data_IF_099218721587
#
_entry.id   IF_099218721587
#
_cell.length_a   1.000
_cell.length_b   1.000
_cell.length_c   1.000
_cell.angle_alpha   90.00
_cell.angle_beta   90.00
_cell.angle_gamma   90.00
#
_symmetry.space_group_name_H-M   'P 1'
#
loop_
_entity.id
_entity.type
_entity.pdbx_description
1 polymer ?
#
# COMPACT_ATOMS: atom_id res chain seq x y z
N UNK A 1 22.92 21.85 47.67
CA UNK A 1 22.88 22.58 45.96
C UNK A 1 23.72 23.99 46.45
N UNK A 2 24.71 24.37 46.25
CA UNK A 2 25.43 25.29 46.31
C UNK A 2 24.81 26.48 44.78
N UNK A 3 24.49 27.37 45.01
CA UNK A 3 23.73 28.63 44.27
C UNK A 3 25.06 28.23 42.56
N UNK A 4 26.13 27.96 42.62
CA UNK A 4 26.64 27.33 41.56
C UNK A 4 26.28 26.62 40.95
N UNK A 5 25.48 25.48 41.54
CA UNK A 5 24.67 24.61 40.92
C UNK A 5 23.52 24.64 40.48
N UNK A 6 22.57 25.42 41.02
CA UNK A 6 21.33 26.01 40.70
C UNK A 6 21.66 27.03 39.46
N UNK A 7 22.44 27.72 39.05
CA UNK A 7 22.63 28.51 37.99
C UNK A 7 23.26 27.68 37.00
N UNK A 8 24.41 26.49 37.14
CA UNK A 8 24.26 25.71 35.93
C UNK A 8 23.07 24.55 35.93
N UNK A 9 22.17 24.28 36.63
CA UNK A 9 20.94 23.45 35.97
C UNK A 9 20.41 24.40 35.25
N UNK A 10 20.25 25.59 35.71
CA UNK A 10 19.14 26.48 34.69
C UNK A 10 19.50 27.07 33.93
N UNK A 11 21.18 27.38 33.27
CA UNK A 11 21.32 27.48 31.79
C UNK A 11 21.29 26.29 31.34
N UNK A 12 21.43 24.99 31.41
CA UNK A 12 21.26 23.65 30.84
C UNK A 12 19.74 23.49 30.48
N UNK A 13 18.75 24.08 31.57
CA UNK A 13 17.43 23.78 31.24
C UNK A 13 16.74 24.94 30.04
N UNK A 14 17.49 26.01 29.98
CA UNK A 14 17.74 27.05 28.99
C UNK A 14 18.20 26.77 28.29
N UNK A 15 19.43 26.22 27.64
CA UNK A 15 19.42 25.55 26.67
C UNK A 15 18.89 24.43 26.26
N UNK A 16 18.30 23.32 27.07
CA UNK A 16 17.20 22.56 26.16
C UNK A 16 16.24 22.66 25.88
N UNK A 17 15.45 23.93 26.28
CA UNK A 17 14.38 24.40 25.91
C UNK A 17 14.57 25.43 24.67
N UNK A 18 15.96 25.94 24.77
CA UNK A 18 15.99 26.20 23.32
C UNK A 18 16.55 26.45 22.34
N UNK A 19 16.97 24.27 22.52
CA UNK A 19 17.15 23.26 21.49
C UNK A 19 15.57 22.68 21.20
N UNK A 20 14.68 22.44 21.93
CA UNK A 20 13.20 21.85 21.58
C UNK A 20 12.54 23.18 20.93
N UNK A 21 12.77 24.64 21.35
CA UNK A 21 11.90 25.44 20.58
C UNK A 21 12.61 26.04 18.89
N UNK A 22 13.59 25.56 19.16
CA UNK A 22 14.49 25.57 17.23
C UNK A 22 14.33 24.41 16.91
N UNK A 23 13.41 23.19 17.20
CA UNK A 23 13.06 22.26 16.62
C UNK A 23 11.25 22.41 16.49
N UNK A 24 10.79 23.42 16.77
CA UNK A 24 9.26 23.73 16.20
C UNK A 24 8.89 23.23 14.99
N UNK A 25 7.77 22.60 14.94
CA UNK A 25 7.71 21.80 13.37
C UNK A 25 7.47 23.01 12.56
N UNK A 26 8.27 22.78 11.46
CA UNK A 26 7.89 23.51 10.40
C UNK A 26 7.21 23.50 9.50
N UNK A 27 6.41 23.84 8.73
CA UNK A 27 5.50 23.79 7.41
C UNK A 27 6.30 22.47 6.12
N UNK A 28 7.92 22.70 6.37
CA UNK A 28 8.37 22.31 5.70
C UNK A 28 8.71 20.40 6.17
N UNK A 29 8.42 20.51 7.89
CA UNK A 29 8.33 19.25 8.33
C UNK A 29 7.56 18.70 8.18
N UNK A 30 6.48 19.29 8.48
CA UNK A 30 4.78 18.49 7.32
C UNK A 30 4.85 17.88 6.34
N UNK A 31 5.21 18.77 5.37
CA UNK A 31 5.12 18.37 3.94
C UNK A 31 6.01 17.46 4.01
N UNK A 32 7.64 17.18 4.67
CA UNK A 32 8.51 16.05 4.41
C UNK A 32 7.74 14.89 4.68
N UNK A 33 7.26 15.06 6.01
CA UNK A 33 6.28 14.06 6.45
C UNK A 33 5.66 13.00 5.72
N UNK A 34 5.07 14.31 5.54
CA UNK A 34 3.39 13.61 4.08
C UNK A 34 4.22 13.42 2.71
N UNK A 35 5.00 13.76 1.97
CA UNK A 35 5.99 12.96 0.98
C UNK A 35 6.78 11.74 1.51
N UNK A 36 6.93 11.32 2.73
CA UNK A 36 7.15 9.82 2.97
C UNK A 36 6.28 9.08 3.53
N UNK A 37 5.15 9.42 3.62
CA UNK A 37 3.80 8.59 4.13
C UNK A 37 3.04 8.43 2.56
N UNK A 38 2.90 9.41 1.86
CA UNK A 38 2.32 9.13 0.64
C UNK A 38 3.21 8.27 -0.57
N UNK A 39 4.48 8.03 -0.30
CA UNK A 39 5.48 6.99 -0.65
C UNK A 39 5.33 5.76 -0.48
N UNK A 40 5.15 5.87 1.02
CA UNK A 40 4.90 4.05 1.56
C UNK A 40 3.71 3.44 1.17
N UNK A 41 2.45 4.53 1.27
CA UNK A 41 1.15 3.99 1.00
C UNK A 41 0.90 3.61 -0.87
N UNK A 42 1.28 4.47 -1.46
CA UNK A 42 1.33 4.49 -2.57
C UNK A 42 2.31 3.49 -3.33
N UNK A 43 3.39 3.32 -2.89
CA UNK A 43 4.24 2.02 -3.72
C UNK A 43 3.41 0.94 -3.17
N UNK A 44 2.97 0.57 -1.58
CA UNK A 44 2.46 -0.54 -1.39
C UNK A 44 1.32 -0.84 -2.41
N UNK A 45 0.50 0.20 -2.39
CA UNK A 45 -0.58 -0.03 -3.14
C UNK A 45 -0.31 -0.32 -4.70
N UNK A 46 1.06 0.38 -5.63
CA UNK A 46 1.54 -0.47 -6.61
C UNK A 46 1.39 -1.83 -6.73
N UNK A 47 2.54 -1.94 -5.50
CA UNK A 47 2.91 -3.15 -5.56
C UNK A 47 1.81 -4.18 -5.50
N UNK A 48 0.53 -3.60 -4.95
CA UNK A 48 -0.96 -4.61 -4.76
C UNK A 48 -1.49 -4.69 -6.18
N UNK A 49 -1.56 -3.53 -7.12
CA UNK A 49 -2.12 -3.65 -8.46
C UNK A 49 -1.19 -4.46 -9.45
N UNK A 50 0.36 -4.74 -9.13
CA UNK A 50 1.09 -5.82 -10.04
C UNK A 50 0.31 -7.10 -9.47
N UNK A 51 0.06 -6.92 -8.19
CA UNK A 51 0.23 -8.82 -7.78
C UNK A 51 -1.67 -9.07 -8.55
N UNK A 52 -2.77 -8.57 -8.54
CA UNK A 52 -3.67 -8.64 -9.35
C UNK A 52 -3.19 -8.58 -10.36
N UNK A 53 -2.44 -8.06 -10.92
CA UNK A 53 -2.16 -7.99 -12.83
C UNK A 53 -1.88 -9.02 -13.16
N UNK A 54 -0.71 -10.02 -12.35
CA UNK A 54 0.21 -11.47 -12.57
C UNK A 54 -1.45 -11.98 -12.20
N UNK A 55 -2.04 -12.24 -10.63
CA UNK A 55 -3.21 -13.47 -10.71
C UNK A 55 -4.27 -12.99 -12.02
N UNK A 56 -4.90 -11.87 -12.49
CA UNK A 56 -6.13 -12.04 -13.65
C UNK A 56 -4.88 -12.79 -14.44
N UNK A 57 -3.76 -12.38 -14.81
CA UNK A 57 -3.13 -12.82 -16.34
C UNK A 57 -3.26 -13.89 -16.29
N UNK A 58 -2.58 -14.80 -15.07
CA UNK A 58 -2.33 -16.54 -15.00
C UNK A 58 -3.47 -17.23 -15.17
N UNK A 59 -4.79 -16.38 -15.39
CA UNK A 59 -6.29 -16.83 -15.85
C UNK A 59 -6.44 -16.85 -16.57
N UNK A 60 -5.71 -16.25 -17.46
CA UNK A 60 -5.81 -16.01 -19.25
C UNK A 60 -4.67 -16.90 -20.41
N UNK A 61 -3.95 -17.21 -19.40
CA UNK A 61 -2.74 -17.23 -20.27
C UNK A 61 -1.98 -18.52 -19.39
N UNK A 62 -1.44 -19.42 -20.56
CA UNK A 62 -0.82 -21.02 -20.13
C UNK A 62 0.42 -20.62 -19.83
N UNK A 63 1.21 -19.56 -20.70
CA UNK A 63 2.73 -19.61 -20.49
C UNK A 63 2.91 -18.59 -19.43
N UNK A 64 4.19 -18.36 -18.69
CA UNK A 64 4.84 -16.66 -18.48
C UNK A 64 4.87 -15.89 -19.43
N UNK A 65 5.43 -16.11 -20.40
CA UNK A 65 5.45 -15.18 -21.44
C UNK A 65 4.20 -13.94 -22.21
N UNK A 66 2.85 -15.21 -22.23
CA UNK A 66 1.73 -14.45 -22.24
C UNK A 66 1.35 -14.06 -20.99
N UNK A 67 1.71 -14.58 -20.03
CA UNK A 67 1.49 -13.57 -18.39
C UNK A 67 1.77 -11.87 -18.81
N UNK A 68 3.05 -11.74 -19.07
CA UNK A 68 3.42 -10.64 -18.77
C UNK A 68 3.34 -10.27 -20.06
N UNK A 69 3.07 -10.70 -21.54
CA UNK A 69 2.43 -9.91 -22.52
C UNK A 69 1.23 -9.24 -22.21
N UNK A 70 0.34 -10.14 -21.83
CA UNK A 70 -1.16 -9.98 -21.03
C UNK A 70 -1.42 -8.40 -19.94
N UNK A 71 0.02 -8.91 -19.28
CA UNK A 71 0.19 -7.96 -18.26
C UNK A 71 0.06 -6.84 -18.08
N UNK A 72 1.50 -6.82 -19.64
CA UNK A 72 1.39 -4.90 -19.72
C UNK A 72 1.27 -4.68 -21.32
N UNK A 73 0.56 -5.43 -22.17
CA UNK A 73 -0.47 -4.56 -22.85
C UNK A 73 -1.53 -4.92 -22.50
N UNK A 74 -3.04 -5.16 -22.00
CA UNK A 74 -3.88 -5.38 -21.41
C UNK A 74 -4.42 -4.75 -20.27
N UNK A 75 -3.54 -4.88 -19.01
CA UNK A 75 -3.81 -4.52 -17.36
C UNK A 75 -3.04 -3.56 -17.30
N UNK A 76 -1.86 -3.41 -17.76
CA UNK A 76 -0.35 -2.22 -17.46
C UNK A 76 -1.15 -1.01 -18.40
N UNK A 77 -0.39 -0.12 -18.44
CA UNK A 77 -0.43 1.13 -19.20
C UNK A 77 -1.92 1.82 -18.55
N UNK A 78 -2.65 1.63 -17.26
CA UNK A 78 -3.81 2.43 -16.95
C UNK A 78 -4.58 2.32 -17.69
N UNK A 79 -5.23 0.93 -18.57
CA UNK A 79 -6.12 0.86 -19.73
C UNK A 79 -7.45 0.25 -18.48
N UNK A 80 -6.75 -0.74 -17.32
CA UNK A 80 -7.72 -0.81 -16.32
C UNK A 80 -7.43 -0.55 -15.25
N UNK A 81 -8.38 0.28 -14.22
CA UNK A 81 -8.24 1.22 -13.00
C UNK A 81 -7.87 -0.03 -12.42
N UNK A 82 -7.37 0.04 -10.85
CA UNK A 82 -7.32 -0.49 -9.35
C UNK A 82 -8.62 -1.46 -9.32
N UNK A 83 -10.05 -0.39 -8.98
CA UNK A 83 -11.10 -0.85 -9.02
C UNK A 83 -11.91 -1.91 -10.07
N UNK A 84 -11.62 -1.57 -11.51
CA UNK A 84 -11.74 -2.83 -12.18
C UNK A 84 -11.11 -4.19 -12.13
N UNK A 85 -10.06 -4.06 -11.81
CA UNK A 85 -9.07 -4.88 -11.87
C UNK A 85 -9.69 -5.72 -10.53
N UNK A 86 -9.99 -5.52 -9.38
CA UNK A 86 -10.69 -5.55 -7.95
C UNK A 86 -12.02 -6.36 -8.53
N UNK A 87 -12.77 -5.52 -9.18
CA UNK A 87 -14.12 -6.86 -9.63
C UNK A 87 -14.19 -7.56 -10.59
N UNK A 88 -12.81 -7.43 -11.29
CA UNK A 88 -12.36 -8.68 -11.84
C UNK A 88 -11.53 -10.12 -10.97
N UNK A 89 -11.19 -9.76 -10.43
CA UNK A 89 -10.49 -10.80 -9.25
C UNK A 89 -11.77 -11.46 -8.31
N UNK A 90 -12.95 -10.96 -8.34
CA UNK A 90 -14.46 -10.95 -7.46
C UNK A 90 -14.70 -11.87 -8.31
N UNK A 91 -14.65 -11.89 -9.53
CA UNK A 91 -15.63 -12.40 -10.72
C UNK A 91 -14.81 -13.90 -10.31
N UNK A 92 -13.53 -13.92 -11.05
CA UNK A 92 -12.84 -15.01 -11.24
C UNK A 92 -12.54 -16.04 -9.87
N UNK A 93 -12.67 -15.51 -8.65
CA UNK A 93 -12.72 -15.78 -7.81
C UNK A 93 -14.06 -17.22 -7.17
N UNK A 94 -15.11 -16.07 -8.01
CA UNK A 94 -16.48 -17.45 -7.79
C UNK A 94 -16.72 -17.83 -8.54
N UNK A 95 -15.83 -17.96 -9.76
CA UNK A 95 -15.89 -19.36 -11.07
C UNK A 95 -15.28 -20.28 -10.37
N UNK A 96 -13.55 -20.06 -10.02
CA UNK A 96 -12.77 -20.75 -9.78
C UNK A 96 -13.21 -21.08 -8.51
N UNK A 97 -13.61 -21.04 -7.24
CA UNK A 97 -13.70 -21.05 -6.28
C UNK A 97 -14.47 -20.55 -5.15
N UNK A 98 -15.54 -21.01 -5.84
CA UNK A 98 -17.27 -20.93 -5.00
C UNK A 98 -16.97 -20.74 -3.78
N UNK A 99 -15.95 -21.78 -3.31
CA UNK A 99 -16.51 -22.57 -1.32
C UNK A 99 -15.25 -21.88 -1.20
N UNK A 100 -14.53 -20.88 -1.60
CA UNK A 100 -13.67 -19.98 -1.20
C UNK A 100 -14.01 -19.18 -0.22
N UNK A 101 -15.10 -19.18 0.37
CA UNK A 101 -15.62 -18.75 1.30
C UNK A 101 -16.36 -17.35 1.26
N UNK A 102 -17.92 -17.65 1.53
CA UNK A 102 -18.73 -15.80 1.73
C UNK A 102 -17.60 -14.94 2.73
N UNK A 103 -17.32 -15.39 3.72
CA UNK A 103 -16.59 -14.84 4.46
C UNK A 103 -15.32 -14.28 4.12
N UNK A 104 -14.03 -15.24 3.54
CA UNK A 104 -12.78 -14.26 3.25
C UNK A 104 -12.74 -13.54 2.16
N UNK A 105 -13.82 -13.52 1.13
CA UNK A 105 -14.64 -12.97 -0.03
C UNK A 105 -14.98 -11.36 0.75
N UNK A 106 -15.79 -11.70 1.48
CA UNK A 106 -16.82 -10.30 2.56
C UNK A 106 -15.36 -9.97 2.52
N UNK A 107 -14.41 -10.23 4.17
CA UNK A 107 -13.30 -9.29 4.40
C UNK A 107 -12.09 -8.63 3.56
N UNK A 108 -12.03 -9.47 2.59
CA UNK A 108 -10.81 -9.17 1.24
C UNK A 108 -11.73 -8.03 0.61
N UNK A 109 -12.81 -8.44 0.43
CA UNK A 109 -13.76 -6.98 -0.56
C UNK A 109 -13.68 -5.48 0.45
N UNK A 110 -13.86 -5.79 1.75
CA UNK A 110 -13.70 -4.26 2.71
C UNK A 110 -12.45 -4.12 2.87
N UNK A 111 -11.81 -4.95 2.89
CA UNK A 111 -10.31 -4.34 2.97
C UNK A 111 -9.55 -3.76 1.63
N UNK A 112 -9.88 -4.48 0.52
CA UNK A 112 -10.02 -3.48 -0.58
C UNK A 112 -10.32 -2.82 -0.47
N UNK A 113 -11.74 -2.20 -0.32
CA UNK A 113 -12.59 -0.98 -0.22
C UNK A 113 -11.35 0.15 0.26
N UNK A 114 -10.78 0.46 1.91
CA UNK A 114 -10.44 0.89 2.91
C UNK A 114 -8.93 0.98 1.82
N UNK A 115 -8.30 -0.08 1.28
CA UNK A 115 -7.26 0.51 0.39
C UNK A 115 -6.85 1.52 -0.05
N UNK A 116 -8.63 1.07 -1.50
CA UNK A 116 -8.38 2.18 -2.59
C UNK A 116 -9.05 3.36 -1.90
N UNK A 117 -9.96 3.83 -1.09
CA UNK A 117 -10.22 4.94 -0.08
C UNK A 117 -8.91 5.51 -0.09
N UNK A 118 -7.93 4.83 1.09
CA UNK A 118 -6.87 5.89 1.67
C UNK A 118 -5.56 5.98 0.54
N UNK A 119 -5.68 5.08 -0.45
CA UNK A 119 -4.75 5.87 -1.53
C UNK A 119 -5.21 6.44 -2.49
N UNK A 120 -6.73 6.78 -2.54
CA UNK A 120 -6.93 8.11 -3.27
C UNK A 120 -6.85 9.31 -2.60
N UNK A 121 -7.15 9.26 -1.33
CA UNK A 121 -7.05 10.22 -0.07
C UNK A 121 -5.26 10.78 0.01
N UNK A 122 -4.57 9.90 -0.12
CA UNK A 122 -2.71 10.29 -0.34
C UNK A 122 -2.72 10.25 -1.70
N UNK A 123 -3.17 10.24 -2.90
CA UNK A 123 -2.82 10.87 -3.96
C UNK A 123 -3.37 12.36 -4.06
N UNK A 124 -4.71 12.27 -3.70
CA UNK A 124 -5.33 13.62 -4.46
C UNK A 124 -6.05 14.99 -3.05
N UNK A 125 -5.90 14.31 -2.08
CA UNK A 125 -6.11 15.15 -0.68
C UNK A 125 -4.58 16.25 -0.84
N UNK A 126 -4.81 17.72 -0.28
CA UNK A 126 -3.88 18.73 -0.13
C UNK A 126 -3.28 18.33 1.50
N UNK A 127 -1.93 18.32 1.72
CA UNK A 127 -1.00 18.47 2.73
C UNK A 127 -1.94 19.91 3.77
N UNK A 128 -2.51 19.49 4.72
CA UNK A 128 -2.62 20.97 5.82
C UNK A 128 -1.41 21.69 6.74
N UNK A 129 -1.81 22.79 6.11
CA UNK A 129 -0.92 23.22 6.79
C UNK A 129 -0.89 24.94 7.68
N UNK A 130 -2.64 24.71 7.90
CA UNK A 130 -3.01 25.64 9.07
C UNK A 130 -2.42 25.25 10.54
N UNK A 131 -2.84 26.18 11.33
CA UNK A 131 -2.09 26.22 12.91
C UNK A 131 -2.73 24.75 13.63
N UNK A 132 -3.38 24.37 13.69
CA UNK A 132 -3.55 23.03 13.87
C UNK A 132 -2.55 21.72 13.72
N UNK A 133 -2.50 22.18 12.14
CA UNK A 133 -1.34 20.85 11.68
C UNK A 133 0.14 21.22 12.26
N UNK A 134 0.21 22.60 12.29
CA UNK A 134 1.66 23.27 13.03
C UNK A 134 1.37 22.04 14.66
N UNK A 135 0.89 22.23 15.14
CA UNK A 135 0.64 21.89 16.82
C UNK A 135 0.80 20.80 16.78
N UNK A 136 -0.12 19.47 15.62
CA UNK A 136 0.07 18.36 15.76
C UNK A 136 1.19 17.65 15.15
N UNK A 137 2.12 18.40 14.50
CA UNK A 137 3.31 18.02 13.42
C UNK A 137 4.07 16.86 13.82
N UNK A 138 4.43 16.84 14.81
CA UNK A 138 5.28 16.19 15.99
C UNK A 138 4.52 14.97 15.74
N UNK A 139 3.42 14.74 15.67
CA UNK A 139 2.74 13.22 15.70
C UNK A 139 2.10 12.68 14.12
N UNK A 140 1.27 13.83 13.78
CA UNK A 140 0.62 13.78 12.72
C UNK A 140 0.71 14.51 11.35
N UNK A 141 0.18 13.93 10.35
CA UNK A 141 -0.29 15.24 9.21
C UNK A 141 -2.03 14.58 8.81
N UNK A 142 -2.22 16.39 8.71
CA UNK A 142 -3.95 16.41 7.91
C UNK A 142 -3.73 16.57 7.23
N UNK A 143 -4.67 15.57 5.72
CA UNK A 143 -4.78 15.29 4.70
C UNK A 143 -6.00 16.37 4.59
N UNK A 144 -6.35 17.07 3.63
CA UNK A 144 -7.49 17.71 3.63
C UNK A 144 -8.27 17.78 2.34
N UNK A 145 -9.62 17.05 2.10
CA UNK A 145 -10.55 17.12 1.24
C UNK A 145 -10.98 18.44 0.50
N UNK A 146 -10.95 18.83 -0.63
CA UNK A 146 -11.76 19.22 -1.44
C UNK A 146 -12.69 18.84 -1.96
N UNK A 147 -14.22 19.33 -0.80
CA UNK A 147 -15.37 19.15 -1.03
C UNK A 147 -15.76 20.06 -0.44
N UNK A 148 -17.68 19.98 -0.37
CA UNK A 148 -18.07 21.50 0.09
C UNK A 148 -18.26 21.02 1.71
N UNK A 149 -18.08 20.35 2.39
CA UNK A 149 -17.68 20.05 4.09
C UNK A 149 -16.20 19.59 3.89
N UNK A 150 -15.26 20.91 4.09
CA UNK A 150 -13.80 20.48 3.97
C UNK A 150 -13.58 19.97 4.99
N UNK A 151 -13.00 18.72 5.48
CA UNK A 151 -13.03 17.70 6.24
C UNK A 151 -11.39 17.75 5.91
N UNK A 152 -10.53 17.73 7.36
CA UNK A 152 -9.29 16.88 7.27
C UNK A 152 -8.90 15.66 8.29
N UNK A 153 -8.54 14.88 7.66
CA UNK A 153 -8.26 13.82 8.06
C UNK A 153 -6.73 13.35 8.71
N UNK A 154 -6.68 13.15 9.71
CA UNK A 154 -5.50 12.93 10.79
C UNK A 154 -4.92 11.31 10.30
N UNK A 155 -3.66 11.38 10.23
CA UNK A 155 -2.30 10.51 10.33
C UNK A 155 -1.94 10.21 11.02
N UNK A 156 -1.26 9.59 12.08
CA UNK A 156 -0.25 9.30 12.74
C UNK A 156 0.46 7.94 12.26
N UNK A 157 1.76 7.60 12.79
CA UNK A 157 2.25 6.26 12.40
C UNK A 157 1.28 5.15 12.25
N UNK A 158 0.94 4.81 13.81
CA UNK A 158 0.13 3.91 14.18
C UNK A 158 -1.55 3.54 12.85
N UNK A 159 -1.98 4.31 12.66
CA UNK A 159 -2.65 4.91 11.44
C UNK A 159 -2.67 4.04 10.30
N UNK A 160 -0.88 4.89 10.09
CA UNK A 160 -0.31 4.60 8.34
C UNK A 160 0.25 2.97 8.33
N UNK A 161 0.72 2.50 9.75
CA UNK A 161 1.08 1.31 9.96
C UNK A 161 -0.21 -0.22 9.27
N UNK A 162 -1.35 0.59 10.25
CA UNK A 162 -2.95 -0.17 9.76
C UNK A 162 -3.08 -0.15 8.58
N UNK A 163 -2.97 1.00 7.54
CA UNK A 163 -2.91 0.75 6.19
C UNK A 163 -2.06 -0.23 5.55
N UNK A 164 -0.89 -0.06 6.16
CA UNK A 164 0.11 -1.18 5.37
C UNK A 164 -0.39 -2.49 5.68
N UNK A 165 -0.59 -2.65 6.93
CA UNK A 165 -0.88 -4.24 7.42
C UNK A 165 -2.57 -4.83 6.47
N UNK A 166 -3.37 -3.51 6.44
CA UNK A 166 -4.43 -4.39 5.58
C UNK A 166 -3.85 -4.66 4.19
N UNK A 167 -3.11 -3.60 3.07
CA UNK A 167 -2.72 -3.80 2.13
C UNK A 167 -1.64 -4.89 2.18
N UNK A 168 -0.94 -5.50 3.21
CA UNK A 168 -0.29 -6.53 2.65
C UNK A 168 -1.07 -7.33 3.29
N UNK A 169 -1.99 -7.45 4.11
CA UNK A 169 -2.94 -8.41 3.84
C UNK A 169 -3.64 -9.04 2.83
N UNK A 170 -4.46 -7.80 2.21
CA UNK A 170 -4.81 -8.02 0.58
C UNK A 170 -4.03 -9.07 -0.26
N UNK A 171 -2.58 -8.10 -0.40
CA UNK A 171 -1.44 -9.07 -1.13
C UNK A 171 -1.37 -10.28 -0.59
N UNK A 172 -1.61 -10.28 0.66
CA UNK A 172 -1.17 -12.44 1.03
C UNK A 172 -1.87 -13.30 0.49
N UNK A 173 -3.34 -12.44 0.72
CA UNK A 173 -4.27 -13.04 0.05
C UNK A 173 -3.90 -14.11 -1.53
N UNK A 174 -3.46 -12.46 -2.61
CA UNK A 174 -3.63 -12.93 -3.78
C UNK A 174 -2.55 -13.92 -4.27
N UNK A 175 -1.37 -13.45 -3.23
CA UNK A 175 -0.06 -14.41 -3.32
C UNK A 175 -0.65 -15.99 -3.56
N UNK A 176 -1.40 -15.94 -2.26
CA UNK A 176 -1.81 -17.47 -1.97
C UNK A 176 -2.83 -18.40 -3.45
N UNK A 177 -3.43 -17.30 -3.99
CA UNK A 177 -4.73 -17.48 -4.85
C UNK A 177 -3.77 -17.80 -5.98
N UNK A 178 -2.48 -17.07 -6.72
CA UNK A 178 -1.55 -16.98 -7.94
C UNK A 178 -0.77 -18.39 -7.23
N UNK A 179 -0.26 -18.61 -6.46
CA UNK A 179 0.76 -19.56 -6.14
C UNK A 179 -0.26 -21.29 -6.58
N UNK A 180 -0.93 -21.20 -6.12
CA UNK A 180 -2.27 -22.08 -6.72
C UNK A 180 -2.17 -22.66 -8.10
N UNK A 181 -2.09 -21.54 -8.34
CA UNK A 181 -2.03 -21.84 -10.49
C UNK A 181 -0.97 -22.23 -11.46
N UNK A 182 0.33 -21.49 -10.57
CA UNK A 182 1.80 -21.55 -10.60
C UNK A 182 2.09 -22.51 -11.17
N UNK A 183 1.64 -23.56 -9.93
CA UNK A 183 1.69 -25.13 -10.14
C UNK A 183 1.56 -25.76 -11.56
N UNK A 184 0.30 -25.71 -11.91
CA UNK A 184 -0.31 -25.75 -12.90
C UNK A 184 0.50 -25.51 -14.32
N UNK A 185 0.54 -24.55 -14.19
CA UNK A 185 1.72 -23.99 -15.19
C UNK A 185 3.35 -24.66 -15.82
N UNK A 186 3.46 -25.71 -14.79
CA UNK A 186 4.59 -26.18 -14.90
C UNK A 186 4.97 -26.89 -17.18
N UNK A 187 5.40 -26.97 -17.51
CA UNK A 187 5.15 -27.78 -18.36
C UNK A 187 5.92 -29.26 -18.33
N UNK A 188 4.40 -30.02 -19.02
CA UNK A 188 5.36 -31.58 -18.58
C UNK A 188 5.93 -31.56 -18.79
N UNK A 189 6.82 -32.87 -18.19
CA UNK A 189 8.49 -32.91 -17.93
C UNK A 189 8.58 -33.30 -19.26
N UNK A 190 9.49 -32.49 -19.98
CA UNK A 190 10.09 -33.10 -21.16
C UNK A 190 10.45 -34.22 -21.10
N UNK A 191 10.22 -35.39 -21.21
CA UNK A 191 10.94 -36.59 -20.90
C UNK A 191 11.37 -36.87 -22.40
N UNK A 192 12.95 -36.70 -22.07
CA UNK A 192 13.52 -36.76 -23.66
C UNK A 192 13.22 -38.00 -24.12
N UNK A 193 12.26 -38.38 -25.26
CA UNK A 193 11.77 -39.73 -26.00
C UNK A 193 13.77 -40.12 -26.00
N UNK A 194 14.12 -40.92 -25.56
CA UNK A 194 15.02 -42.01 -25.91
C UNK A 194 14.42 -42.52 -27.38
N UNK A 195 15.34 -41.63 -28.30
CA UNK A 195 15.90 -41.92 -29.41
C UNK A 195 16.64 -43.62 -29.25
N UNK A 196 15.90 -44.23 -29.34
CA UNK A 196 16.23 -45.76 -29.70
C UNK A 196 17.16 -45.74 -31.24
N UNK A 197 18.03 -45.46 -31.26
CA UNK A 197 19.21 -45.92 -31.96
C UNK A 197 18.58 -47.01 -32.92
N UNK A 198 17.93 -47.33 -34.03
CA UNK A 198 17.81 -48.29 -34.59
C UNK A 198 19.44 -48.84 -35.15
N UNK A 199 19.63 -50.11 -34.42
CA UNK A 199 20.78 -50.63 -35.19
C UNK A 199 20.51 -51.32 -36.14
#
# INVERSE_FOLDING_TARGET
MTKDELEKQLEYLQNEIARHERQAPTIENIKATSIVYRGKIIDAVSSLDRLLDIYIATYFCDSLDKVKEFSNIILGANRISLDGKRKLFDVLIKIQRPEFGKKVHRSFKKDMNTVMYERNSFAHNLVCTNQDAIDRATTHIGLQKFSANSRIEWYDEEKINSILMTIKKCSTVIIRMTQSRVVVLRPPHYEPKSDSMGS
#
